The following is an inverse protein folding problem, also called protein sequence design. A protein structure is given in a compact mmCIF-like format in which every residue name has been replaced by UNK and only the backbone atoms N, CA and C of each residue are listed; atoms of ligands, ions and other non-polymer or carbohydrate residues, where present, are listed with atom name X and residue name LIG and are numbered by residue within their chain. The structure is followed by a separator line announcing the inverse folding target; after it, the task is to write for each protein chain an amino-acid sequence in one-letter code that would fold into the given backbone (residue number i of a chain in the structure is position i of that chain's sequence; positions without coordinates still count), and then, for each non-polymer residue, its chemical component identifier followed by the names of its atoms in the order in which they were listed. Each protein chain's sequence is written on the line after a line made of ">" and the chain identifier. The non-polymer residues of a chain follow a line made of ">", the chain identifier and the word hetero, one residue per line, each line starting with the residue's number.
data_IF_939994116676
#
_entry.id   IF_939994116676
#
_cell.length_a   1.000
_cell.length_b   1.000
_cell.length_c   1.000
_cell.angle_alpha   90.00
_cell.angle_beta   90.00
_cell.angle_gamma   90.00
#
_symmetry.space_group_name_H-M   'P 1'
#
loop_
_entity.id
_entity.type
_entity.pdbx_description
1 polymer ?
#
# COMPACT_ATOMS: atom_id res chain seq x y z
N UNK A 1 8.98 3.16 1.51
CA UNK A 1 10.20 3.34 1.51
C UNK A 1 11.29 2.08 1.60
N UNK A 2 10.40 1.29 2.13
CA UNK A 2 11.07 -0.19 2.02
C UNK A 2 11.31 -0.61 0.59
N UNK A 3 10.61 -1.01 -0.30
CA UNK A 3 10.73 -1.05 -1.79
C UNK A 3 11.81 0.05 -2.51
N UNK A 4 11.85 1.22 -2.21
CA UNK A 4 13.53 2.12 -2.49
C UNK A 4 14.01 1.70 -1.69
N UNK A 5 14.64 1.03 -0.36
CA UNK A 5 15.67 0.78 -0.20
C UNK A 5 16.67 -0.15 -0.59
N UNK A 6 15.36 -1.37 -0.74
CA UNK A 6 15.90 -2.41 -1.21
C UNK A 6 16.00 -3.00 -2.58
N UNK A 7 15.32 -2.18 -3.44
CA UNK A 7 14.96 -2.42 -4.60
C UNK A 7 16.15 -1.50 -5.81
N UNK A 8 16.35 -1.61 -7.12
CA UNK A 8 17.23 -1.14 -7.68
C UNK A 8 15.59 -0.01 -8.18
N UNK A 9 14.45 -0.91 -8.90
CA UNK A 9 13.50 -0.03 -9.90
C UNK A 9 12.60 -0.82 -8.26
N UNK A 10 11.50 0.45 -8.58
CA UNK A 10 10.09 0.61 -7.93
C UNK A 10 8.96 1.35 -8.69
N UNK A 11 8.18 0.78 -9.06
CA UNK A 11 6.56 0.80 -9.60
C UNK A 11 5.79 0.82 -8.77
N UNK A 12 5.21 2.01 -8.41
CA UNK A 12 3.90 2.28 -7.60
C UNK A 12 2.57 2.23 -8.31
N UNK A 13 1.69 1.40 -7.45
CA UNK A 13 0.32 0.72 -8.44
C UNK A 13 -0.23 1.14 -7.13
N UNK A 14 -1.66 1.35 -7.34
CA UNK A 14 -2.73 1.32 -6.95
C UNK A 14 -4.08 0.66 -7.32
N UNK A 15 -4.58 -0.47 -6.93
CA UNK A 15 -6.01 -1.06 -7.50
C UNK A 15 -7.07 -0.54 -6.79
N UNK A 16 -8.10 -0.13 -7.92
CA UNK A 16 -9.34 0.29 -7.11
C UNK A 16 -10.24 -1.29 -7.24
N UNK A 17 -10.04 -2.18 -6.52
CA UNK A 17 -10.25 -3.27 -6.43
C UNK A 17 -11.90 -3.30 -6.16
N UNK A 18 -12.17 -4.35 -7.82
CA UNK A 18 -13.27 -4.62 -8.02
C UNK A 18 -14.61 -5.00 -6.90
N UNK A 19 -14.07 -6.07 -6.15
CA UNK A 19 -14.55 -6.74 -4.96
C UNK A 19 -14.91 -5.87 -3.78
N UNK A 20 -14.09 -4.88 -3.82
CA UNK A 20 -14.38 -3.84 -2.62
C UNK A 20 -14.98 -2.82 -3.17
N UNK A 21 -14.99 -2.44 -4.35
CA UNK A 21 -16.29 -1.32 -5.16
C UNK A 21 -17.93 -1.73 -5.25
N UNK A 22 -17.59 -3.25 -5.79
CA UNK A 22 -19.08 -4.10 -6.21
C UNK A 22 -20.18 -3.45 -4.64
N UNK A 23 -19.81 -3.83 -3.66
CA UNK A 23 -20.95 -4.01 -2.92
C UNK A 23 -21.38 -1.81 -2.11
N UNK A 24 -20.59 -1.12 -2.90
CA UNK A 24 -20.55 -0.09 -2.71
C UNK A 24 -21.65 1.35 -3.11
N UNK A 25 -22.67 2.22 -2.85
CA UNK A 25 -23.15 2.86 -3.34
C UNK A 25 -22.29 3.51 -4.84
N UNK A 26 -22.97 3.49 -6.28
CA UNK A 26 -22.38 3.97 -7.61
C UNK A 26 -21.57 5.50 -6.76
N UNK A 27 -22.08 6.10 -5.78
CA UNK A 27 -21.85 7.67 -6.33
C UNK A 27 -21.14 8.06 -4.54
N UNK A 28 -20.31 6.84 -3.97
CA UNK A 28 -19.83 6.99 -2.86
C UNK A 28 -18.82 7.89 -2.34
N UNK A 29 -18.74 8.87 -1.85
CA UNK A 29 -17.63 9.92 -1.52
C UNK A 29 -16.41 9.52 -1.12
N UNK A 30 -16.33 8.58 -0.15
CA UNK A 30 -15.12 7.49 -0.11
C UNK A 30 -14.18 7.38 -1.46
N UNK A 31 -14.90 6.69 -2.26
CA UNK A 31 -14.22 6.37 -3.82
C UNK A 31 -13.98 7.76 -4.51
N UNK A 32 -14.29 8.52 -4.30
CA UNK A 32 -14.60 10.06 -4.91
C UNK A 32 -13.00 10.89 -4.23
N UNK A 33 -12.89 11.07 -3.03
CA UNK A 33 -11.88 11.10 -1.83
C UNK A 33 -10.77 10.44 -2.45
N UNK A 34 -10.31 9.14 -2.62
CA UNK A 34 -9.73 8.44 -2.79
C UNK A 34 -9.06 8.71 -4.03
N UNK A 35 -9.99 8.71 -5.20
CA UNK A 35 -9.57 9.09 -6.32
C UNK A 35 -8.84 10.58 -6.13
N UNK A 36 -9.04 11.69 -5.69
CA UNK A 36 -8.87 12.82 -6.21
C UNK A 36 -7.07 13.14 -4.77
N UNK A 37 -6.85 12.42 -4.49
CA UNK A 37 -6.02 11.72 -3.35
C UNK A 37 -4.86 11.29 -4.38
N UNK A 38 -5.26 10.70 -5.30
CA UNK A 38 -4.29 9.32 -5.90
C UNK A 38 -4.43 10.62 -7.30
N UNK A 39 -4.82 11.78 -7.79
CA UNK A 39 -4.67 12.39 -8.77
C UNK A 39 -3.23 13.14 -7.99
N UNK A 40 -3.69 13.70 -7.10
CA UNK A 40 -2.35 14.52 -5.98
C UNK A 40 -1.13 13.71 -5.95
N UNK A 41 -1.27 12.52 -5.65
CA UNK A 41 0.10 11.36 -5.36
C UNK A 41 0.67 11.10 -6.84
N UNK A 42 0.22 10.91 -7.96
CA UNK A 42 0.72 10.88 -9.27
C UNK A 42 1.36 12.24 -9.38
N UNK A 43 0.55 13.00 -9.17
CA UNK A 43 1.21 14.11 -9.47
C UNK A 43 2.67 14.64 -8.87
N UNK A 44 2.66 14.22 -7.55
CA UNK A 44 4.03 14.19 -6.74
C UNK A 44 4.99 13.34 -6.88
N UNK A 45 4.33 11.85 -7.65
CA UNK A 45 5.53 11.04 -7.95
C UNK A 45 6.25 11.59 -9.41
N UNK A 46 5.05 12.37 -9.78
CA UNK A 46 6.26 12.43 -11.24
C UNK A 46 7.07 13.66 -11.16
N UNK A 47 6.90 14.29 -10.00
CA UNK A 47 7.89 15.70 -9.59
C UNK A 47 9.29 14.99 -9.07
N UNK A 48 8.72 13.78 -7.85
CA UNK A 48 9.83 12.92 -7.48
C UNK A 48 10.97 12.52 -8.73
N UNK A 49 10.13 12.14 -9.57
CA UNK A 49 10.49 10.94 -10.62
C UNK A 49 11.24 11.67 -11.45
N UNK A 50 12.74 11.13 -11.60
CA UNK A 50 13.80 11.90 -12.42
C UNK A 50 13.24 11.57 -14.37
N UNK A 51 11.81 10.02 -14.53
CA UNK A 51 11.49 9.96 -16.04
C UNK A 51 10.39 10.90 -16.27
N UNK A 52 9.99 11.26 -17.33
CA UNK A 52 8.95 12.05 -18.14
C UNK A 52 7.90 11.42 -18.04
N UNK A 53 7.81 9.87 -17.93
CA UNK A 53 6.70 8.86 -17.67
C UNK A 53 6.55 8.39 -16.40
N UNK A 54 7.23 8.98 -15.11
CA UNK A 54 7.06 8.59 -14.17
C UNK A 54 5.52 8.66 -13.14
N UNK A 55 5.17 8.35 -12.42
CA UNK A 55 3.95 8.64 -11.49
C UNK A 55 3.11 6.81 -11.07
N UNK A 56 1.82 6.83 -10.88
CA UNK A 56 1.14 5.83 -10.12
C UNK A 56 0.35 5.01 -11.31
N UNK A 57 1.06 3.87 -11.05
CA UNK A 57 -0.04 2.94 -12.41
C UNK A 57 -1.46 2.99 -11.23
N UNK A 58 -2.77 2.80 -12.13
CA UNK A 58 -3.75 2.83 -11.58
C UNK A 58 -4.46 1.66 -12.65
N UNK A 59 -5.06 0.78 -11.36
CA UNK A 59 -5.96 -0.56 -11.78
C UNK A 59 -6.92 -0.29 -11.48
N UNK A 60 -8.12 -0.92 -12.25
CA UNK A 60 -9.49 -0.87 -11.90
C UNK A 60 -9.72 -2.13 -12.25
N UNK A 61 -9.70 -3.69 -11.29
CA UNK A 61 -9.83 -5.01 -11.23
C UNK A 61 -9.81 -5.60 -10.00
N UNK A 62 -10.06 -7.01 -10.06
CA UNK A 62 -10.04 -7.65 -8.28
C UNK A 62 -8.71 -7.86 -8.77
N UNK A 63 -7.95 -7.32 -7.48
CA UNK A 63 -6.21 -7.14 -6.76
C UNK A 63 -6.28 -8.63 -6.98
N UNK A 64 -6.69 -10.29 -5.89
CA UNK A 64 -6.36 -11.51 -6.50
C UNK A 64 -5.62 -11.43 -7.57
N UNK A 65 -5.93 -10.90 -8.89
CA UNK A 65 -5.78 -11.35 -10.51
C UNK A 65 -4.93 -10.08 -10.99
N UNK A 66 -5.12 -9.26 -10.51
CA UNK A 66 -4.29 -7.88 -10.99
C UNK A 66 -3.31 -7.79 -10.90
N UNK A 67 -2.90 -7.86 -9.38
CA UNK A 67 -1.49 -7.57 -8.56
C UNK A 67 -0.35 -9.09 -9.31
N UNK A 68 -0.66 -10.11 -9.20
CA UNK A 68 0.19 -10.80 -9.92
C UNK A 68 0.44 -10.96 -11.45
N UNK A 69 -0.27 -10.83 -12.33
CA UNK A 69 -0.40 -10.03 -13.38
C UNK A 69 0.61 -9.29 -13.81
N UNK A 70 0.02 -8.21 -12.96
CA UNK A 70 0.87 -6.64 -13.32
C UNK A 70 2.72 -6.94 -12.85
N UNK A 71 2.72 -7.84 -11.72
CA UNK A 71 3.95 -8.22 -11.13
C UNK A 71 4.77 -9.00 -12.24
N UNK A 72 4.37 -9.41 -12.73
CA UNK A 72 4.64 -10.74 -14.13
C UNK A 72 4.97 -10.19 -15.66
N UNK A 73 3.93 -8.55 -16.03
CA UNK A 73 4.06 -8.45 -16.95
C UNK A 73 5.67 -7.18 -17.05
N UNK A 74 5.69 -6.45 -15.31
CA UNK A 74 6.53 -5.34 -15.00
C UNK A 74 7.99 -7.01 -14.44
N UNK A 75 8.07 -7.88 -15.18
CA UNK A 75 9.07 -8.64 -14.28
C UNK A 75 9.68 -8.46 -12.90
N UNK A 76 8.64 -7.77 -12.40
CA UNK A 76 9.00 -7.56 -10.82
C UNK A 76 9.10 -8.97 -10.00
N UNK A 77 10.23 -8.93 -9.32
CA UNK A 77 11.12 -9.83 -8.21
C UNK A 77 10.12 -10.09 -6.54
N UNK A 78 9.47 -8.49 -6.95
CA UNK A 78 9.11 -8.57 -5.66
C UNK A 78 7.72 -7.58 -5.12
N UNK A 79 6.95 -7.93 -4.39
CA UNK A 79 5.38 -6.49 -4.39
C UNK A 79 5.44 -6.35 -2.73
N UNK A 80 5.56 -4.96 -2.51
CA UNK A 80 5.74 -4.09 -1.16
C UNK A 80 4.34 -3.79 -1.04
N UNK A 81 3.34 -3.81 0.20
CA UNK A 81 2.28 -3.88 0.71
C UNK A 81 2.08 -3.48 1.98
N UNK A 82 1.06 -2.73 2.88
CA UNK A 82 0.96 -2.43 4.34
C UNK A 82 -0.06 -3.35 4.34
N UNK A 83 0.02 -3.98 6.03
CA UNK A 83 -0.89 -4.33 6.72
C UNK A 83 -2.04 -3.96 6.83
N UNK A 84 -3.06 -4.96 6.47
CA UNK A 84 -4.36 -4.59 7.19
C UNK A 84 -5.00 -5.94 7.51
N UNK A 85 -5.43 -5.35 8.82
CA UNK A 85 -6.20 -6.45 9.50
C UNK A 85 -7.80 -6.80 9.89
N UNK A 86 -8.43 -6.23 8.26
CA UNK A 86 -9.44 -6.37 8.49
C UNK A 86 -9.52 -7.86 7.35
N UNK A 87 -10.55 -9.00 8.20
CA UNK A 87 -11.03 -10.50 7.76
C UNK A 87 -10.95 -10.50 5.94
N UNK A 88 -11.42 -9.46 5.64
CA UNK A 88 -11.18 -9.50 3.78
C UNK A 88 -10.04 -9.43 2.97
N UNK A 89 -9.44 -8.44 3.67
CA UNK A 89 -8.21 -7.70 3.38
C UNK A 89 -7.20 -9.62 3.26
N UNK A 90 -7.23 -9.75 4.95
CA UNK A 90 -6.17 -10.95 5.27
C UNK A 90 -6.19 -11.61 4.06
N UNK A 91 -7.95 -12.34 3.89
CA UNK A 91 -8.51 -13.20 3.09
C UNK A 91 -7.47 -12.75 1.29
N UNK A 92 -7.70 -11.59 1.27
CA UNK A 92 -7.44 -11.23 -0.48
C UNK A 92 -5.83 -11.20 -0.33
N UNK A 93 -4.97 -10.46 0.35
CA UNK A 93 -4.05 -10.47 0.31
C UNK A 93 -2.75 -11.90 0.77
N UNK A 94 -3.74 -13.05 1.36
CA UNK A 94 -2.76 -14.27 1.11
C UNK A 94 -3.33 -14.77 -0.14
N UNK A 95 -4.36 -14.96 -0.36
CA UNK A 95 -4.51 -15.28 -1.96
C UNK A 95 -3.67 -14.50 -3.20
N UNK A 96 -3.33 -13.23 -3.28
CA UNK A 96 -2.48 -12.43 -4.22
C UNK A 96 -0.56 -13.29 -3.42
N UNK A 97 -0.68 -13.10 -2.47
CA UNK A 97 0.64 -13.64 -2.07
C UNK A 97 1.03 -15.32 -2.33
N UNK A 98 -0.10 -16.29 -2.25
CA UNK A 98 -0.27 -17.45 -2.57
C UNK A 98 -0.08 -17.70 -4.52
N UNK A 99 -0.54 -16.62 -4.93
CA UNK A 99 -0.54 -16.26 -6.73
C UNK A 99 0.92 -15.75 -6.30
N UNK A 100 1.69 -14.98 -5.94
CA UNK A 100 2.95 -14.34 -6.43
C UNK A 100 4.19 -15.17 -6.16
N UNK A 101 3.83 -16.09 -5.23
CA UNK A 101 4.77 -17.06 -4.95
C UNK A 101 4.77 -18.35 -6.09
N UNK A 102 3.74 -18.98 -6.16
CA UNK A 102 3.74 -19.90 -7.72
C UNK A 102 4.43 -19.15 -9.15
N UNK A 103 4.83 -17.72 -9.51
CA UNK A 103 5.72 -17.19 -10.18
C UNK A 103 6.89 -16.51 -9.32
N UNK A 104 7.45 -17.24 -8.66
CA UNK A 104 8.52 -16.62 -8.09
C UNK A 104 8.64 -15.27 -7.60
N UNK A 105 7.54 -14.89 -7.51
CA UNK A 105 7.22 -13.53 -7.02
C UNK A 105 7.40 -13.32 -5.12
N UNK A 106 7.91 -12.53 -4.35
CA UNK A 106 7.73 -12.58 -2.97
C UNK A 106 7.10 -11.47 -2.98
N UNK A 107 6.23 -11.61 -1.64
CA UNK A 107 5.40 -10.67 -0.93
C UNK A 107 5.73 -9.93 -0.09
N UNK A 108 6.21 -8.74 0.41
CA UNK A 108 6.42 -8.26 1.56
C UNK A 108 5.36 -7.56 2.15
N UNK A 109 5.35 -7.48 3.64
CA UNK A 109 4.31 -6.51 4.18
C UNK A 109 4.74 -6.03 5.05
N UNK A 110 4.34 -4.62 5.51
CA UNK A 110 4.78 -3.63 6.54
C UNK A 110 3.68 -2.85 7.17
N UNK A 111 3.92 -2.76 8.13
CA UNK A 111 2.60 -1.69 9.25
C UNK A 111 2.75 -0.29 8.66
N UNK A 112 1.41 -0.24 9.22
CA UNK A 112 0.95 1.86 7.98
C UNK A 112 -0.06 2.09 8.68
N UNK A 113 -1.25 1.54 8.94
CA UNK A 113 -2.40 1.89 9.49
C UNK A 113 -2.78 2.25 11.06
N UNK A 114 -1.56 1.78 11.47
CA UNK A 114 -1.84 2.25 13.54
C UNK A 114 -0.01 2.75 13.28
N UNK A 115 0.25 3.61 14.55
CA UNK A 115 1.94 3.41 15.07
C UNK A 115 2.38 2.66 15.54
N UNK A 116 0.94 1.93 16.48
CA UNK A 116 1.59 0.69 17.19
C UNK A 116 0.47 -0.60 16.62
N UNK A 117 1.01 -1.45 16.22
CA UNK A 117 0.17 -2.65 15.55
C UNK A 117 -0.06 -3.72 16.90
N UNK A 118 -0.78 -4.86 16.42
CA UNK A 118 -0.68 -6.10 17.20
C UNK A 118 -0.44 -5.87 18.70
N UNK A 119 0.42 -7.23 18.54
CA UNK A 119 1.02 -7.33 19.98
C UNK A 119 2.18 -6.12 20.25
N UNK A 120 2.33 -4.79 19.92
CA UNK A 120 3.26 -3.67 20.10
C UNK A 120 2.65 -3.35 21.78
N UNK A 121 0.97 -3.01 21.69
CA UNK A 121 0.61 -2.90 23.25
C UNK A 121 0.10 -3.62 23.91
N UNK A 122 0.86 -4.68 25.07
CA UNK A 122 0.10 -5.62 25.56
C UNK A 122 0.34 -4.89 27.08
N UNK A 123 -0.69 -6.07 28.13
CA UNK A 123 -0.34 -5.81 29.06
C UNK A 123 0.92 -6.30 30.18
N UNK A 124 1.39 -6.30 31.33
CA UNK A 124 2.58 -7.30 31.78
C UNK A 124 2.77 -8.73 31.79
N UNK A 125 0.92 -9.25 31.57
CA UNK A 125 0.87 -10.47 31.21
C UNK A 125 0.80 -11.07 29.67
N UNK A 126 1.19 -10.25 28.71
CA UNK A 126 1.33 -10.33 27.58
C UNK A 126 -0.19 -10.78 27.39
N UNK A 127 -1.16 -9.82 27.46
CA UNK A 127 -2.69 -9.90 26.76
C UNK A 127 -2.71 -8.38 26.03
N UNK A 128 -3.67 -8.61 25.75
CA UNK A 128 -4.45 -7.38 25.53
C UNK A 128 -5.00 -6.64 26.01
N UNK A 129 -5.23 -5.46 26.41
CA UNK A 129 -5.56 -4.49 26.94
C UNK A 129 -7.42 -4.71 26.52
N UNK A 130 -8.20 -4.68 27.84
CA UNK A 130 -9.92 -5.09 27.91
C UNK A 130 -10.48 -3.50 27.74
N UNK A 131 -9.85 -2.99 28.53
CA UNK A 131 -10.35 -1.09 29.12
C UNK A 131 -8.92 -0.47 28.33
N UNK A 132 -9.62 0.58 27.78
CA UNK A 132 -9.01 1.77 27.05
C UNK A 132 -8.39 2.97 27.71
N UNK A 133 -8.61 3.18 29.10
CA UNK A 133 -7.40 3.96 29.48
C UNK A 133 -6.38 3.72 30.38
N UNK A 134 -6.01 1.97 30.64
CA UNK A 134 -4.68 1.90 30.57
C UNK A 134 -4.19 1.66 29.51
N UNK A 135 -5.17 0.92 28.39
CA UNK A 135 -4.25 0.52 26.74
C UNK A 135 -3.73 1.93 26.51
N UNK A 136 -4.26 3.26 26.44
CA UNK A 136 -3.70 4.43 26.39
C UNK A 136 -3.09 4.89 26.99
N UNK A 137 -2.44 4.83 28.32
CA UNK A 137 -1.86 5.21 28.68
C UNK A 137 -0.53 4.58 28.63
N UNK A 138 -0.79 3.06 28.71
CA UNK A 138 0.63 2.24 27.99
C UNK A 138 0.89 2.35 26.66
N UNK A 139 0.43 2.98 25.94
CA UNK A 139 0.30 3.45 24.39
C UNK A 139 1.23 4.71 24.35
N UNK A 140 0.65 5.87 24.85
CA UNK A 140 1.48 7.01 25.23
C UNK A 140 2.57 6.88 25.80
N UNK A 141 2.90 6.22 26.61
CA UNK A 141 4.80 5.54 26.86
C UNK A 141 5.85 5.33 26.17
N UNK A 142 4.85 4.51 24.93
CA UNK A 142 5.52 3.87 24.15
C UNK A 142 5.97 4.48 22.95
N UNK A 143 4.85 5.50 23.05
CA UNK A 143 5.50 6.28 21.37
C UNK A 143 6.16 7.66 21.87
N UNK A 144 7.08 7.37 20.76
CA UNK A 144 8.05 8.51 20.58
C UNK A 144 8.74 9.22 19.44
N UNK A 145 9.50 10.27 19.64
CA UNK A 145 9.80 10.86 18.25
C UNK A 145 10.75 9.82 16.94
N UNK A 146 11.15 9.01 17.23
CA UNK A 146 11.46 7.60 16.08
C UNK A 146 9.84 7.02 15.60
N UNK A 147 9.10 7.04 16.26
CA UNK A 147 7.22 6.29 15.78
C UNK A 147 6.95 7.36 14.76
N UNK A 148 6.80 8.86 15.32
CA UNK A 148 6.15 9.65 14.53
C UNK A 148 7.43 10.42 13.23
N UNK A 149 8.40 10.11 13.20
CA UNK A 149 9.14 10.73 12.24
C UNK A 149 8.64 10.11 10.49
N UNK A 150 8.56 10.75 9.75
CA UNK A 150 8.73 10.52 7.96
C UNK A 150 9.44 10.17 7.76
N UNK A 151 9.35 8.77 6.88
CA UNK A 151 10.56 8.14 6.09
C UNK A 151 11.04 9.06 4.88
N UNK A 152 12.18 8.74 5.09
CA UNK A 152 12.94 10.01 3.52
C UNK A 152 12.91 9.68 2.68
N UNK A 153 11.70 9.45 1.61
CA UNK A 153 11.41 8.82 0.39
C UNK A 153 12.11 9.29 -0.53
N UNK A 154 12.14 11.00 -0.36
CA UNK A 154 13.04 11.42 -1.64
C UNK A 154 14.76 11.23 -1.54
N UNK A 155 15.84 11.07 -0.81
CA UNK A 155 16.21 10.27 -0.88
C UNK A 155 16.83 9.40 -1.69
N UNK A 156 15.90 8.36 -2.04
CA UNK A 156 15.57 7.12 -2.80
C UNK A 156 14.76 7.36 -4.31
N UNK A 157 14.37 8.88 -4.26
CA UNK A 157 13.39 8.78 -5.52
C UNK A 157 13.72 8.20 -7.00
N UNK A 158 15.39 8.63 -6.77
CA UNK A 158 15.92 8.13 -8.67
C UNK A 158 15.52 6.52 -8.46
N UNK A 159 15.09 5.90 -7.71
CA UNK A 159 14.67 4.08 -7.90
C UNK A 159 13.21 4.27 -8.58
N UNK A 160 12.48 5.51 -8.59
CA UNK A 160 10.89 5.19 -9.17
C UNK A 160 11.07 4.69 -10.39
N UNK A 161 10.53 3.82 -10.89
CA UNK A 161 10.34 3.47 -12.43
C UNK A 161 9.55 4.00 -13.33
N UNK A 162 9.82 4.83 -14.34
CA UNK A 162 8.96 4.80 -15.51
C UNK A 162 7.82 3.79 -15.62
N UNK A 163 6.66 4.39 -15.25
CA UNK A 163 5.31 3.50 -15.67
C UNK A 163 5.30 2.73 -17.81
N UNK A 164 5.50 1.70 -17.45
CA UNK A 164 5.21 1.59 -19.13
C UNK A 164 4.20 2.14 -19.63
N UNK A 165 4.07 2.64 -21.02
CA UNK A 165 3.38 3.15 -21.88
C UNK A 165 1.77 2.47 -21.73
N UNK A 166 1.11 1.56 -21.84
CA UNK A 166 0.02 0.91 -21.50
C UNK A 166 -0.64 1.47 -20.04
N UNK A 167 0.32 1.68 -19.37
CA UNK A 167 0.34 1.88 -17.90
C UNK A 167 0.52 3.81 -17.90
N UNK A 168 0.35 4.68 -18.92
CA UNK A 168 0.39 6.05 -18.81
C UNK A 168 -0.92 6.84 -18.30
N UNK A 169 -1.76 5.96 -18.22
CA UNK A 169 -2.76 6.83 -19.11
C UNK A 169 -3.29 7.60 -17.14
N UNK A 170 -4.31 9.08 -17.52
CA UNK A 170 -4.27 9.64 -16.13
C UNK A 170 -5.57 8.92 -15.05
N UNK A 171 -5.46 9.09 -13.73
CA UNK A 171 -6.17 8.56 -12.77
C UNK A 171 -7.33 8.04 -13.04
N UNK A 172 -8.26 7.17 -13.34
CA UNK A 172 -9.24 6.85 -14.16
C UNK A 172 -11.14 7.77 -13.17
N UNK A 173 -11.81 8.08 -14.09
CA UNK A 173 -13.08 8.66 -13.73
C UNK A 173 -14.01 7.24 -13.30
N UNK A 174 -14.18 6.59 -11.95
CA UNK A 174 -15.29 5.86 -11.78
C UNK A 174 -16.32 6.23 -11.20
N UNK A 175 -17.00 5.91 -12.38
CA UNK A 175 -18.96 6.81 -13.07
C UNK A 175 -19.67 5.52 -12.33
#
# INVERSE_FOLDING_TARGET
>A
YHALTQCQQVHCVFVFDTDILAPLPRADRRVEFIRESLVELDAHLRELSDHAQGGLIVLHAAAVDAVPQLAQALGANAVFTNHDDEPQALQRDNAVRTQLARNGVAMHTYKDHTVLERDEVLTQSGTPYSVFTPYKNAWLRKINAFFLKSYPVERHAHRLAPRPPEHTRPVPTLG
#
